data_IF_862224404788
#
_entry.id   IF_862224404788
#
_cell.length_a   1.000
_cell.length_b   1.000
_cell.length_c   1.000
_cell.angle_alpha   90.00
_cell.angle_beta   90.00
_cell.angle_gamma   90.00
#
_symmetry.space_group_name_H-M   'P 1'
#
loop_
_entity.id
_entity.type
_entity.pdbx_description
1 polymer ?
#
# COMPACT_ATOMS: atom_id res chain seq x y z
N UNK A 1 -100.30 -25.31 1.39
CA UNK A 1 -100.86 -24.30 2.24
C UNK A 1 -99.87 -23.60 3.15
N UNK A 2 -100.32 -22.19 3.24
CA UNK A 2 -99.82 -21.17 3.85
C UNK A 2 -98.47 -20.70 4.20
N UNK A 3 -98.39 -19.86 4.00
CA UNK A 3 -98.52 -18.55 4.47
C UNK A 3 -97.50 -17.09 5.16
N UNK A 4 -96.55 -16.49 4.82
CA UNK A 4 -96.44 -15.16 5.22
C UNK A 4 -95.52 -15.16 6.70
N UNK A 5 -94.43 -14.84 6.40
CA UNK A 5 -94.09 -13.23 5.90
C UNK A 5 -93.32 -12.33 6.56
N UNK A 6 -92.25 -11.68 6.10
CA UNK A 6 -91.85 -10.46 6.00
C UNK A 6 -91.06 -9.71 7.60
N UNK A 7 -90.38 -8.62 6.74
CA UNK A 7 -89.86 -7.98 7.61
C UNK A 7 -88.56 -8.37 8.22
N UNK A 8 -87.35 -7.71 7.97
CA UNK A 8 -87.08 -6.11 7.87
C UNK A 8 -86.00 -5.74 8.92
N UNK A 9 -84.75 -5.65 8.40
CA UNK A 9 -84.08 -4.20 8.90
C UNK A 9 -82.67 -4.56 8.53
N UNK A 10 -81.93 -3.65 8.04
CA UNK A 10 -81.16 -3.13 7.99
C UNK A 10 -80.01 -2.22 9.12
N UNK A 11 -78.97 -3.63 9.03
CA UNK A 11 -77.85 -2.83 10.13
C UNK A 11 -76.64 -3.09 8.88
N UNK A 12 -76.19 -1.41 8.79
CA UNK A 12 -75.12 -1.15 8.35
C UNK A 12 -73.98 -1.47 9.59
N UNK A 13 -73.20 -2.32 9.45
CA UNK A 13 -71.89 -2.44 10.27
C UNK A 13 -70.81 -1.37 9.46
N UNK A 14 -70.29 -0.76 10.44
CA UNK A 14 -69.03 0.18 9.85
C UNK A 14 -67.94 -0.68 9.25
N UNK A 15 -67.40 -0.49 8.33
CA UNK A 15 -65.96 -0.82 7.98
C UNK A 15 -65.04 -0.52 9.04
N UNK A 16 -64.37 -1.43 9.56
CA UNK A 16 -62.90 -0.91 10.36
C UNK A 16 -61.87 -0.89 9.17
N UNK A 17 -61.69 0.08 9.36
CA UNK A 17 -60.18 0.69 8.59
C UNK A 17 -58.95 -0.20 9.45
N UNK A 18 -58.79 -1.06 8.85
CA UNK A 18 -57.44 -1.91 8.99
C UNK A 18 -56.14 -1.10 8.80
N UNK A 19 -55.82 -0.29 9.89
CA UNK A 19 -54.63 0.32 9.61
C UNK A 19 -53.50 -0.70 10.19
N UNK A 20 -52.77 -0.96 9.02
CA UNK A 20 -51.71 -1.59 8.61
C UNK A 20 -50.34 -0.72 9.22
N UNK A 21 -49.98 -0.78 10.03
CA UNK A 21 -48.72 -0.31 10.50
C UNK A 21 -47.92 -1.30 9.91
N UNK A 22 -47.13 -0.40 8.57
CA UNK A 22 -45.81 -0.32 8.28
C UNK A 22 -45.17 -0.31 9.51
N UNK A 23 -44.53 -1.96 9.29
CA UNK A 23 -43.46 -1.93 10.55
C UNK A 23 -41.87 -2.03 9.32
N UNK A 24 -41.66 -0.75 8.85
CA UNK A 24 -40.51 -0.59 8.76
C UNK A 24 -39.44 -0.62 9.61
N UNK A 25 -38.79 -1.81 9.52
CA UNK A 25 -37.62 -1.90 10.11
C UNK A 25 -36.72 -1.85 9.65
N UNK A 26 -35.73 -0.99 10.37
CA UNK A 26 -34.47 -0.03 9.87
C UNK A 26 -33.82 -0.83 8.86
N UNK A 27 -33.32 -1.11 7.45
CA UNK A 27 -32.73 -1.58 7.06
C UNK A 27 -30.71 -1.73 7.38
N UNK A 28 -30.48 -0.48 8.18
CA UNK A 28 -29.31 -0.27 9.17
C UNK A 28 -28.51 -1.31 10.12
N UNK A 29 -29.48 -2.25 9.99
CA UNK A 29 -28.77 -3.29 11.05
C UNK A 29 -27.97 -4.30 10.16
N UNK A 30 -28.21 -5.03 9.09
CA UNK A 30 -27.10 -5.59 8.25
C UNK A 30 -26.27 -4.34 8.07
N UNK A 31 -25.87 -3.54 7.50
CA UNK A 31 -24.47 -3.27 7.00
C UNK A 31 -23.90 -2.58 8.50
N UNK A 32 -23.71 -2.37 9.49
CA UNK A 32 -23.46 -2.62 10.88
C UNK A 32 -22.57 -3.83 10.76
N UNK A 33 -23.25 -5.20 11.23
CA UNK A 33 -22.94 -6.18 11.03
C UNK A 33 -22.04 -7.05 10.20
N UNK A 34 -21.72 -6.41 8.88
CA UNK A 34 -20.63 -7.08 7.89
C UNK A 34 -19.76 -6.19 8.43
N UNK A 35 -19.65 -4.74 8.90
CA UNK A 35 -18.28 -4.13 9.13
C UNK A 35 -17.57 -4.81 10.21
N UNK A 36 -18.02 -5.31 11.17
CA UNK A 36 -17.39 -5.95 12.26
C UNK A 36 -16.82 -7.65 11.94
N UNK A 37 -17.02 -8.08 11.08
CA UNK A 37 -16.13 -9.38 10.72
C UNK A 37 -15.04 -8.57 9.49
N UNK A 38 -15.16 -7.47 9.18
CA UNK A 38 -13.89 -6.69 8.56
C UNK A 38 -12.54 -6.55 8.65
N UNK A 39 -11.61 -6.85 7.91
CA UNK A 39 -10.28 -6.33 9.19
C UNK A 39 -10.17 -4.64 9.39
N UNK A 40 -9.88 -3.95 10.24
CA UNK A 40 -9.94 -2.95 10.55
C UNK A 40 -9.53 -1.62 8.92
N UNK A 41 -10.02 -0.73 8.68
CA UNK A 41 -10.10 -0.05 8.13
C UNK A 41 -8.45 0.30 7.78
N UNK A 42 -7.58 1.23 8.63
CA UNK A 42 -6.98 1.43 9.08
C UNK A 42 -5.39 0.28 8.74
N UNK A 43 -5.59 -1.05 9.11
CA UNK A 43 -4.68 -2.50 8.10
C UNK A 43 -5.08 -2.35 6.96
N UNK A 44 -6.32 -2.35 6.12
CA UNK A 44 -6.37 -2.54 4.84
C UNK A 44 -5.49 -1.69 4.31
N UNK A 45 -5.82 -0.04 4.49
CA UNK A 45 -5.24 1.24 4.18
C UNK A 45 -3.57 0.34 4.23
N UNK A 46 -3.08 0.20 5.22
CA UNK A 46 -1.55 0.23 5.33
C UNK A 46 -1.33 -1.30 4.68
N UNK A 47 -1.96 -2.02 4.41
CA UNK A 47 -1.53 -3.47 3.40
C UNK A 47 -1.76 -2.87 2.02
N UNK A 48 -2.84 -2.38 1.78
CA UNK A 48 -2.41 -1.47 0.40
C UNK A 48 -1.44 -0.35 -0.26
N UNK A 49 -0.98 0.06 0.70
CA UNK A 49 0.43 1.42 0.98
C UNK A 49 1.62 0.33 0.20
N UNK A 50 1.65 -0.61 1.43
CA UNK A 50 2.74 -1.47 1.11
C UNK A 50 2.48 -2.59 -0.21
N UNK A 51 1.53 -2.79 -0.55
CA UNK A 51 1.70 -3.42 -1.91
C UNK A 51 1.41 -2.92 -3.15
N UNK A 52 1.30 -1.37 -2.92
CA UNK A 52 1.28 -0.36 -4.23
C UNK A 52 3.01 -0.17 -4.10
N UNK A 53 3.52 0.47 -3.16
CA UNK A 53 4.81 1.18 -3.41
C UNK A 53 5.84 0.27 -2.67
N UNK A 54 5.43 -1.10 -2.25
CA UNK A 54 6.85 -2.28 -1.32
C UNK A 54 6.88 -1.37 -0.43
N UNK A 55 6.95 -0.36 0.05
CA UNK A 55 7.00 0.22 1.63
C UNK A 55 6.68 0.85 2.12
N UNK A 56 6.14 1.12 3.58
CA UNK A 56 6.03 2.08 4.15
C UNK A 56 6.49 2.95 5.17
N UNK A 57 6.91 4.24 5.10
CA UNK A 57 7.46 5.29 6.01
C UNK A 57 7.08 5.56 6.98
N UNK A 58 7.21 5.84 8.20
CA UNK A 58 6.70 6.03 9.42
C UNK A 58 6.79 8.09 9.22
N UNK A 59 7.76 8.64 8.93
CA UNK A 59 8.38 9.97 8.36
C UNK A 59 7.00 10.19 7.74
N UNK A 60 6.70 9.56 6.17
CA UNK A 60 5.37 10.14 5.43
C UNK A 60 3.90 9.68 6.11
N UNK A 61 3.63 8.91 6.70
CA UNK A 61 2.38 8.03 6.78
C UNK A 61 2.63 7.63 8.17
N UNK A 62 3.09 7.94 9.39
CA UNK A 62 2.95 7.82 10.97
C UNK A 62 2.11 6.91 11.19
N UNK A 63 0.46 7.26 10.86
CA UNK A 63 -0.60 7.08 11.46
C UNK A 63 -0.73 5.25 10.71
N UNK A 64 -0.36 4.68 9.32
CA UNK A 64 -0.68 4.20 8.69
C UNK A 64 0.10 2.87 9.44
N UNK A 65 1.85 3.30 9.48
CA UNK A 65 2.94 2.21 10.00
C UNK A 65 3.00 2.26 11.44
N UNK A 66 2.13 2.71 12.65
CA UNK A 66 1.51 3.13 13.92
C UNK A 66 0.26 1.42 13.64
N UNK A 67 -0.13 1.65 12.54
CA UNK A 67 -1.45 0.55 12.33
C UNK A 67 -0.87 -0.80 12.20
N UNK A 68 -0.04 -1.10 10.87
CA UNK A 68 0.75 -1.69 10.89
C UNK A 68 1.16 -2.55 12.15
N UNK A 69 2.09 -2.18 12.66
CA UNK A 69 3.01 -2.09 13.99
C UNK A 69 2.09 -2.96 14.65
N UNK A 70 0.94 -2.45 15.24
CA UNK A 70 -0.01 -2.60 16.17
C UNK A 70 -1.04 -3.82 15.64
N UNK A 71 -0.64 -4.17 14.61
CA UNK A 71 -1.69 -5.28 13.93
C UNK A 71 -0.48 -6.25 14.02
N UNK A 72 0.30 -6.99 13.51
CA UNK A 72 0.90 -7.44 12.87
C UNK A 72 0.63 -9.06 12.43
N UNK A 73 -0.28 -9.74 13.07
CA UNK A 73 -0.84 -11.18 13.00
C UNK A 73 -1.73 -10.82 11.58
N UNK A 74 -2.65 -9.57 11.67
CA UNK A 74 -3.84 -9.28 10.83
C UNK A 74 -3.07 -9.05 9.46
N UNK A 75 -2.48 -8.04 9.45
CA UNK A 75 -1.20 -7.86 8.31
C UNK A 75 -0.94 -9.39 7.76
N UNK A 76 -0.16 -10.38 8.85
CA UNK A 76 0.25 -11.39 7.76
C UNK A 76 -0.70 -12.51 7.48
N UNK A 77 -1.90 -12.25 8.21
CA UNK A 77 -3.20 -13.28 7.58
C UNK A 77 -3.50 -12.48 6.24
N UNK A 78 -3.48 -11.19 5.97
CA UNK A 78 -3.31 -10.98 4.54
C UNK A 78 -2.74 -11.07 4.05
N UNK A 79 -1.23 -10.95 4.14
CA UNK A 79 -0.28 -11.27 3.38
C UNK A 79 0.21 -12.67 3.04
N UNK A 80 -0.01 -13.92 3.53
CA UNK A 80 0.12 -15.09 3.89
C UNK A 80 -0.58 -15.90 3.00
N UNK A 81 -1.60 -15.34 2.36
CA UNK A 81 -2.55 -16.43 0.84
C UNK A 81 -1.44 -15.96 -0.77
N UNK A 82 -0.71 -14.62 0.04
CA UNK A 82 0.10 -13.86 -1.31
C UNK A 82 1.65 -14.71 -1.48
N UNK A 83 1.69 -15.43 -0.58
CA UNK A 83 3.21 -15.82 -0.23
C UNK A 83 3.95 -14.48 0.25
N UNK A 84 3.73 -13.67 0.67
CA UNK A 84 4.56 -12.28 0.78
C UNK A 84 4.31 -12.67 2.76
N UNK A 85 5.22 -11.32 3.20
CA UNK A 85 5.25 -11.37 4.34
C UNK A 85 5.64 -9.54 5.00
N UNK A 86 5.18 -9.03 5.96
CA UNK A 86 6.22 -7.85 6.30
C UNK A 86 7.50 -7.86 7.09
N UNK A 87 8.23 -7.58 6.58
CA UNK A 87 9.30 -6.91 7.09
C UNK A 87 9.53 -5.76 8.07
N UNK A 88 10.43 -5.56 9.13
CA UNK A 88 10.06 -4.36 10.04
C UNK A 88 11.56 -3.54 10.17
N UNK A 89 12.22 -2.56 9.65
CA UNK A 89 13.15 -1.61 10.14
C UNK A 89 12.69 -0.35 11.08
N UNK A 90 12.72 -0.88 12.60
CA UNK A 90 12.24 -0.06 13.92
C UNK A 90 13.31 0.83 13.41
N UNK A 91 14.78 1.36 13.62
CA UNK A 91 15.44 2.09 13.15
C UNK A 91 15.35 2.93 12.18
N UNK A 92 14.79 2.83 11.06
CA UNK A 92 14.61 3.14 10.02
C UNK A 92 13.24 4.25 9.88
N UNK A 93 12.61 3.29 10.87
CA UNK A 93 11.29 3.89 10.66
C UNK A 93 10.12 3.02 9.64
N UNK A 94 10.80 1.73 8.96
CA UNK A 94 10.39 1.03 7.86
C UNK A 94 9.74 0.30 8.04
N UNK A 95 8.46 -0.46 7.41
CA UNK A 95 7.99 -1.94 7.12
C UNK A 95 7.46 -1.50 5.56
N UNK A 96 7.80 -2.84 4.93
CA UNK A 96 8.51 -3.29 4.18
C UNK A 96 7.74 -4.90 3.70
N UNK A 97 7.40 -5.00 2.08
CA UNK A 97 6.81 -6.28 1.89
C UNK A 97 8.37 -7.18 1.27
N UNK A 98 8.09 -8.70 1.92
CA UNK A 98 9.05 -9.09 0.93
C UNK A 98 8.41 -10.77 0.65
N UNK A 99 8.76 -11.85 0.29
CA UNK A 99 8.69 -13.22 -0.33
C UNK A 99 8.84 -13.62 0.72
N UNK A 100 7.82 -14.65 1.01
CA UNK A 100 8.15 -15.63 2.15
C UNK A 100 9.05 -16.70 1.66
N UNK A 101 9.96 -16.71 2.37
CA UNK A 101 10.88 -17.88 1.77
C UNK A 101 10.29 -19.28 2.56
N UNK A 102 9.65 -19.64 1.65
CA UNK A 102 9.22 -21.28 1.60
C UNK A 102 10.24 -22.28 1.30
N UNK A 103 9.85 -23.83 1.03
CA UNK A 103 10.63 -24.69 0.57
C UNK A 103 10.90 -24.27 -0.90
N UNK A 104 11.92 -23.30 -1.14
CA UNK A 104 12.52 -23.02 -2.67
C UNK A 104 12.16 -24.49 -3.16
N UNK A 105 11.41 -25.13 -4.07
CA UNK A 105 11.97 -26.01 -5.04
C UNK A 105 12.84 -24.82 -5.93
N UNK A 106 14.30 -25.10 -6.40
CA UNK A 106 14.63 -24.30 -6.93
C UNK A 106 14.38 -24.67 -8.52
N UNK A 107 13.80 -24.00 -9.54
CA UNK A 107 13.12 -23.92 -10.22
C UNK A 107 13.57 -22.46 -10.52
N UNK A 108 15.04 -22.46 -11.35
CA UNK A 108 15.63 -21.54 -11.96
C UNK A 108 14.90 -20.32 -12.43
N UNK A 109 13.88 -20.49 -13.38
CA UNK A 109 12.94 -19.33 -13.81
C UNK A 109 11.80 -19.03 -13.03
N UNK A 110 11.69 -19.23 -11.71
CA UNK A 110 9.81 -19.00 -10.73
C UNK A 110 10.69 -17.09 -10.40
N UNK A 111 9.51 -16.76 -10.80
CA UNK A 111 9.57 -15.51 -9.98
C UNK A 111 8.21 -15.25 -9.58
N UNK A 112 7.97 -14.83 -8.28
CA UNK A 112 6.84 -14.13 -7.02
C UNK A 112 5.81 -13.24 -8.67
N UNK A 113 4.96 -13.81 -8.68
CA UNK A 113 3.99 -12.56 -9.81
C UNK A 113 3.79 -11.25 -8.99
N UNK A 114 3.77 -11.19 -7.54
CA UNK A 114 3.66 -9.81 -7.21
C UNK A 114 5.29 -9.00 -7.02
N UNK A 115 6.10 -9.32 -7.22
CA UNK A 115 7.49 -8.57 -6.80
C UNK A 115 7.64 -8.68 -8.39
N UNK A 116 7.93 -7.11 -8.65
CA UNK A 116 9.00 -6.69 -9.88
C UNK A 116 10.32 -6.78 -9.79
N UNK A 117 10.96 -7.52 -10.75
CA UNK A 117 12.11 -7.86 -10.94
C UNK A 117 12.42 -6.41 -12.32
N UNK A 118 12.92 -5.41 -11.75
CA UNK A 118 13.56 -4.38 -12.84
C UNK A 118 14.73 -5.03 -12.96
N UNK A 119 15.13 -4.76 -14.22
CA UNK A 119 16.55 -4.79 -15.01
C UNK A 119 17.21 -3.62 -15.04
N UNK A 120 18.21 -2.78 -14.31
CA UNK A 120 18.83 -1.40 -14.47
C UNK A 120 19.67 -2.31 -15.06
N UNK A 121 20.64 -1.18 -16.16
CA UNK A 121 21.27 -0.50 -17.07
C UNK A 121 22.10 -0.50 -16.49
N UNK A 122 23.78 -0.54 -16.97
CA UNK A 122 24.48 -0.15 -16.24
C UNK A 122 25.12 1.07 -15.87
N UNK A 123 24.49 1.92 -16.36
CA UNK A 123 24.46 3.61 -15.58
C UNK A 123 23.72 3.48 -14.54
N UNK A 124 22.53 3.34 -14.86
CA UNK A 124 21.62 3.09 -13.06
C UNK A 124 22.10 1.98 -11.85
N UNK A 125 22.56 1.23 -12.70
CA UNK A 125 23.92 0.10 -11.45
C UNK A 125 24.82 0.83 -10.64
N UNK A 126 25.25 1.51 -11.72
CA UNK A 126 26.42 2.30 -11.00
C UNK A 126 25.99 3.82 -10.05
N UNK A 127 25.25 4.51 -10.44
CA UNK A 127 24.41 5.32 -10.01
C UNK A 127 23.73 5.39 -8.68
N UNK A 128 23.22 3.83 -8.46
CA UNK A 128 22.87 3.76 -7.02
C UNK A 128 23.92 3.06 -6.64
N UNK A 129 25.00 2.56 -6.98
CA UNK A 129 26.02 1.87 -5.95
C UNK A 129 26.65 3.34 -5.39
N UNK A 130 26.94 4.47 -6.18
CA UNK A 130 27.54 5.71 -5.85
C UNK A 130 26.49 6.31 -4.67
N UNK A 131 24.94 6.41 -5.08
CA UNK A 131 24.04 7.01 -3.61
C UNK A 131 24.20 6.11 -2.59
N UNK A 132 24.22 4.09 -2.73
CA UNK A 132 24.49 3.92 -1.59
C UNK A 132 26.02 4.23 -0.96
N UNK A 133 27.05 4.85 -1.45
CA UNK A 133 27.89 5.10 -0.87
C UNK A 133 28.03 5.93 0.23
N UNK A 134 27.18 7.30 -0.84
CA UNK A 134 26.66 8.63 -0.10
C UNK A 134 25.80 8.11 1.31
N UNK A 135 24.88 7.36 1.39
CA UNK A 135 24.31 7.18 2.33
C UNK A 135 24.83 6.05 3.15
N UNK A 136 25.57 5.47 2.82
CA UNK A 136 26.57 4.42 4.00
C UNK A 136 27.25 5.51 4.85
N UNK A 137 28.45 6.40 4.26
CA UNK A 137 28.91 7.60 4.85
C UNK A 137 28.34 8.45 5.70
N UNK A 138 27.20 9.20 5.35
CA UNK A 138 25.99 9.66 5.96
C UNK A 138 25.53 9.21 7.28
N UNK A 139 25.41 7.56 7.15
CA UNK A 139 24.78 6.99 8.14
C UNK A 139 26.00 7.07 9.69
N UNK A 140 27.05 6.64 8.89
CA UNK A 140 28.04 6.29 9.81
C UNK A 140 28.48 7.63 10.21
N UNK A 141 28.20 8.80 9.76
CA UNK A 141 28.35 10.49 10.42
C UNK A 141 27.18 10.71 11.32
N UNK A 142 25.93 10.78 10.67
CA UNK A 142 24.63 11.31 11.38
C UNK A 142 24.32 10.17 12.42
N UNK A 143 24.47 9.03 12.30
CA UNK A 143 24.15 7.60 13.02
C UNK A 143 23.04 6.75 12.42
N UNK A 144 23.14 5.36 12.87
CA UNK A 144 21.39 4.69 11.62
C UNK A 144 20.23 5.00 11.91
N UNK A 145 20.02 5.22 10.91
CA UNK A 145 18.63 5.64 11.16
C UNK A 145 17.96 7.34 10.75
N UNK A 146 18.86 8.48 10.20
CA UNK A 146 19.22 9.06 9.46
C UNK A 146 18.09 8.98 8.38
N UNK A 147 17.16 9.91 8.20
CA UNK A 147 15.89 9.26 7.18
C UNK A 147 16.04 9.75 5.63
N UNK A 148 17.37 10.86 5.25
CA UNK A 148 17.57 11.63 4.21
C UNK A 148 18.82 11.69 4.09
N UNK A 149 19.30 11.74 2.88
CA UNK A 149 20.41 12.07 2.69
C UNK A 149 20.11 13.46 1.40
N UNK A 150 20.72 14.22 1.37
CA UNK A 150 20.74 15.18 0.20
C UNK A 150 21.91 15.20 -0.65
N UNK A 151 22.05 14.69 -1.89
CA UNK A 151 23.34 14.60 -2.56
C UNK A 151 23.37 15.81 -3.79
N UNK A 152 23.92 16.71 -4.03
CA UNK A 152 24.09 17.56 -4.95
C UNK A 152 24.44 16.60 -6.78
N UNK A 153 23.94 17.18 -7.53
CA UNK A 153 23.39 16.53 -8.98
C UNK A 153 24.99 16.67 -9.50
N UNK A 154 25.89 17.88 -8.50
CA UNK A 154 26.93 18.19 -9.48
C UNK A 154 28.32 17.24 -8.59
N UNK A 155 27.75 16.91 -7.50
CA UNK A 155 28.69 15.77 -7.06
C UNK A 155 28.60 14.47 -7.39
N UNK A 156 27.56 13.79 -7.91
CA UNK A 156 27.60 12.73 -8.65
C UNK A 156 28.11 12.69 -9.59
N UNK A 157 28.45 13.73 -11.12
CA UNK A 157 29.14 13.61 -12.35
C UNK A 157 30.38 13.27 -12.55
N UNK A 158 31.03 13.87 -11.59
CA UNK A 158 32.59 13.55 -11.72
C UNK A 158 32.74 12.16 -11.53
N UNK A 159 32.04 11.67 -10.90
CA UNK A 159 31.76 10.32 -9.82
C UNK A 159 31.16 9.04 -11.05
N UNK A 160 30.57 9.31 -11.92
CA UNK A 160 30.01 8.76 -13.08
C UNK A 160 30.78 8.79 -14.11
N UNK A 161 31.47 9.93 -14.34
CA UNK A 161 32.25 10.41 -15.35
C UNK A 161 33.86 9.31 -14.96
N UNK A 162 34.23 9.13 -14.00
CA UNK A 162 35.28 7.90 -13.98
C UNK A 162 35.28 6.74 -14.14
N UNK A 163 34.20 6.25 -14.40
CA UNK A 163 33.84 4.77 -14.73
C UNK A 163 32.71 4.60 -15.99
N UNK A 164 31.94 5.93 -16.94
CA UNK A 164 31.21 6.41 -18.02
C UNK A 164 32.43 7.01 -18.90
N UNK A 165 33.40 7.62 -18.70
CA UNK A 165 34.01 8.71 -19.46
C UNK A 165 33.23 10.11 -19.81
N UNK A 166 33.41 10.92 -20.61
CA UNK A 166 33.18 12.11 -20.57
C UNK A 166 32.22 12.06 -22.05
N UNK A 167 30.64 13.23 -21.17
CA UNK A 167 30.36 13.36 -22.66
C UNK A 167 30.53 14.45 -23.66
N UNK A 168 31.53 15.36 -22.73
CA UNK A 168 32.27 16.23 -23.76
C UNK A 168 31.94 17.59 -23.77
N UNK A 169 30.55 17.60 -22.93
CA UNK A 169 30.28 19.15 -22.02
C UNK A 169 29.49 18.87 -20.83
N UNK A 170 29.64 19.87 -20.02
CA UNK A 170 28.85 20.04 -18.31
C UNK A 170 26.99 19.61 -18.43
N UNK A 171 26.77 20.65 -19.32
CA UNK A 171 25.21 20.26 -19.76
C UNK A 171 24.95 18.89 -20.28
N UNK A 172 25.55 18.47 -21.07
CA UNK A 172 25.56 16.43 -21.27
C UNK A 172 25.34 15.77 -20.25
N UNK A 173 26.69 16.03 -19.33
CA UNK A 173 26.32 15.37 -18.37
C UNK A 173 25.63 15.68 -17.17
N UNK A 174 25.63 16.82 -16.85
CA UNK A 174 24.32 17.21 -15.94
C UNK A 174 22.63 16.77 -16.28
N UNK A 175 22.67 16.97 -17.48
CA UNK A 175 21.21 16.08 -18.17
C UNK A 175 21.41 14.67 -18.50
N UNK A 176 22.59 13.78 -18.18
CA UNK A 176 22.98 12.27 -18.11
C UNK A 176 22.36 12.00 -16.84
N UNK A 177 22.96 12.49 -15.51
CA UNK A 177 22.50 12.50 -14.15
C UNK A 177 20.99 12.53 -13.82
N UNK A 178 20.33 14.19 -14.37
CA UNK A 178 18.94 14.17 -13.96
C UNK A 178 18.09 12.95 -14.64
N UNK A 179 18.65 12.37 -16.20
CA UNK A 179 17.33 11.87 -16.44
C UNK A 179 17.53 10.38 -15.69
N UNK A 180 18.91 9.82 -15.05
CA UNK A 180 19.57 9.00 -14.32
C UNK A 180 18.35 9.25 -13.19
N UNK A 181 18.34 9.77 -12.68
CA UNK A 181 17.83 9.92 -11.36
C UNK A 181 16.16 10.09 -11.23
N UNK A 182 15.63 10.23 -12.94
CA UNK A 182 14.33 10.50 -12.48
C UNK A 182 13.85 8.61 -13.25
N UNK A 183 14.57 8.32 -13.94
CA UNK A 183 14.37 6.78 -14.21
C UNK A 183 14.57 5.95 -12.68
N UNK A 184 15.40 6.62 -11.91
CA UNK A 184 15.69 5.90 -10.46
C UNK A 184 14.11 6.38 -9.41
N UNK A 185 13.56 7.34 -9.68
CA UNK A 185 12.83 8.10 -8.52
C UNK A 185 11.12 7.14 -9.26
N UNK A 186 11.39 6.91 -10.74
CA UNK A 186 9.99 6.27 -11.56
C UNK A 186 10.17 4.33 -10.93
N UNK A 187 11.86 4.41 -10.31
CA UNK A 187 11.58 2.69 -9.65
C UNK A 187 11.46 3.08 -7.74
N UNK A 188 11.16 4.19 -7.41
CA UNK A 188 11.10 4.37 -6.28
C UNK A 188 12.03 4.02 -5.07
N UNK A 189 13.78 4.49 -5.98
CA UNK A 189 15.01 4.41 -5.01
C UNK A 189 15.31 5.66 -4.97
N UNK A 190 14.75 6.71 -5.22
CA UNK A 190 15.22 8.21 -5.11
C UNK A 190 13.71 8.63 -5.23
N UNK A 191 13.89 9.61 -4.12
CA UNK A 191 12.67 10.81 -3.57
C UNK A 191 13.26 12.19 -4.53
N UNK A 192 12.01 12.39 -5.22
CA UNK A 192 11.90 14.03 -5.54
C UNK A 192 12.33 14.66 -4.23
N UNK A 193 12.94 15.73 -4.43
CA UNK A 193 13.59 17.17 -3.32
C UNK A 193 12.35 17.78 -4.44
#
# INVERSE_FOLDING_TARGET
DRMAGASGADETEPMALDDGADDEQPVMSAAVQVDERRTPQRVREAVQEMLKYGLLEESQKPNLYRSALANLEAVDTILEPLDLAMGVDEVRGLVFVTVRQGEVVEQDDWSHPLVRRQRLNLEQSLLIAILRQHFIAYEQESGTGASQELVAVDELIPQLQVYLGELGSEAKERNRVITLLDQLKGHGLVSAL
#
